data_IF_029653349544
#
_entry.id   IF_029653349544
#
_cell.length_a   1.000
_cell.length_b   1.000
_cell.length_c   1.000
_cell.angle_alpha   90.00
_cell.angle_beta   90.00
_cell.angle_gamma   90.00
#
_symmetry.space_group_name_H-M   'P 1'
#
loop_
_entity.id
_entity.type
_entity.pdbx_description
1 polymer ?
#
# COMPACT_ATOMS: atom_id res chain seq x y z
N UNK A 1 26.51 25.86 15.19
CA UNK A 1 27.84 25.71 14.20
C UNK A 1 26.70 25.81 12.52
N UNK A 2 25.90 24.48 12.59
CA UNK A 2 25.91 24.49 11.04
C UNK A 2 24.83 26.14 10.83
N UNK A 3 23.88 27.10 11.76
CA UNK A 3 22.83 28.08 11.54
C UNK A 3 24.31 28.93 10.98
N UNK A 4 25.82 29.40 11.58
CA UNK A 4 26.65 29.95 11.11
C UNK A 4 27.00 30.40 10.08
N UNK A 5 26.69 28.94 9.26
CA UNK A 5 27.25 28.77 7.81
C UNK A 5 26.26 29.07 6.82
N UNK A 6 24.87 28.54 7.52
CA UNK A 6 23.63 28.91 6.72
C UNK A 6 23.46 30.12 6.77
N UNK A 7 23.58 31.42 7.49
CA UNK A 7 23.46 32.57 7.00
C UNK A 7 24.48 33.04 6.41
N UNK A 8 26.06 33.16 5.84
CA UNK A 8 26.61 33.59 4.83
C UNK A 8 25.43 33.37 3.05
N UNK A 9 24.50 32.61 3.44
CA UNK A 9 23.57 32.53 2.06
C UNK A 9 22.59 32.87 2.05
N UNK A 10 22.26 34.32 3.49
CA UNK A 10 20.98 35.01 3.05
C UNK A 10 19.54 34.36 3.13
N UNK A 11 19.94 32.54 4.13
CA UNK A 11 18.21 32.04 3.52
C UNK A 11 17.80 31.86 5.06
N UNK A 12 16.48 31.66 5.14
CA UNK A 12 16.26 31.80 6.85
C UNK A 12 16.22 30.00 7.12
N UNK A 13 16.44 29.36 8.49
CA UNK A 13 16.42 28.19 8.09
C UNK A 13 15.17 27.93 8.86
N UNK A 14 15.02 26.49 8.36
CA UNK A 14 14.03 25.76 9.30
C UNK A 14 14.30 24.19 10.35
N UNK A 15 14.12 24.13 11.12
CA UNK A 15 14.22 22.88 12.01
C UNK A 15 13.23 22.50 12.23
N UNK A 16 13.40 20.75 12.00
CA UNK A 16 12.29 19.93 12.51
C UNK A 16 11.90 19.98 14.14
N UNK A 17 11.28 20.17 15.21
CA UNK A 17 11.17 20.25 16.24
C UNK A 17 10.71 18.93 17.20
N UNK A 18 11.48 17.81 16.94
CA UNK A 18 11.49 16.55 16.85
C UNK A 18 12.06 16.94 18.70
N UNK A 19 13.44 17.07 18.49
CA UNK A 19 13.93 16.95 19.66
C UNK A 19 14.29 18.04 20.54
N UNK A 20 13.85 19.34 19.42
CA UNK A 20 13.34 20.44 20.95
C UNK A 20 11.81 20.04 21.49
N UNK A 21 11.16 19.57 21.19
CA UNK A 21 9.97 18.76 21.62
C UNK A 21 10.14 17.69 22.51
N UNK A 22 10.86 16.78 22.75
CA UNK A 22 11.25 15.65 23.44
C UNK A 22 11.80 16.44 24.63
N UNK A 23 12.45 17.51 24.22
CA UNK A 23 13.88 18.46 25.29
C UNK A 23 13.28 19.57 25.65
N UNK A 24 12.34 20.25 26.04
CA UNK A 24 12.10 21.52 25.39
C UNK A 24 12.93 22.93 26.06
N UNK A 25 14.15 22.16 27.19
CA UNK A 25 15.12 23.04 27.63
C UNK A 25 15.91 23.71 26.57
N UNK A 26 16.00 22.58 25.42
CA UNK A 26 16.67 22.76 24.03
C UNK A 26 16.32 24.18 23.30
N UNK A 27 15.03 24.40 23.47
CA UNK A 27 14.49 26.08 22.76
C UNK A 27 14.47 27.16 23.64
N UNK A 28 15.74 26.96 24.75
CA UNK A 28 16.01 27.81 25.43
C UNK A 28 17.46 28.48 24.81
N UNK A 29 18.11 27.16 24.01
CA UNK A 29 19.37 27.95 23.33
C UNK A 29 19.27 27.94 22.00
N UNK A 30 18.28 27.79 20.96
CA UNK A 30 18.27 27.84 19.87
C UNK A 30 18.10 29.29 19.73
N UNK A 31 18.53 29.39 18.21
CA UNK A 31 18.03 30.94 17.72
C UNK A 31 17.10 31.29 17.32
N UNK A 32 16.24 32.70 17.71
CA UNK A 32 14.97 32.70 17.86
C UNK A 32 15.20 33.26 16.34
N UNK A 33 15.25 32.98 15.51
CA UNK A 33 15.10 33.17 14.17
C UNK A 33 15.36 32.83 13.13
N UNK A 34 15.16 31.55 13.77
CA UNK A 34 14.66 30.32 12.94
C UNK A 34 13.06 30.07 13.19
N UNK A 35 13.06 29.19 12.37
CA UNK A 35 11.39 28.55 11.76
C UNK A 35 11.45 26.95 12.27
N UNK A 36 10.47 26.63 13.03
CA UNK A 36 10.38 25.28 13.92
C UNK A 36 9.35 25.07 12.76
N UNK A 37 9.64 23.01 12.43
CA UNK A 37 8.71 22.80 11.44
C UNK A 37 7.95 21.42 12.67
N UNK A 38 7.30 21.69 13.02
CA UNK A 38 6.47 20.63 14.01
C UNK A 38 5.55 20.01 13.71
N UNK A 39 5.33 18.65 13.98
CA UNK A 39 4.91 17.48 12.99
C UNK A 39 4.69 16.34 14.31
N UNK A 40 3.72 15.64 13.75
CA UNK A 40 2.85 14.45 13.85
C UNK A 40 2.00 14.13 13.08
N UNK A 41 1.65 12.56 13.18
CA UNK A 41 0.56 11.84 11.81
C UNK A 41 -0.30 11.52 12.67
N UNK A 42 -0.37 10.91 13.63
CA UNK A 42 -1.61 11.03 14.45
C UNK A 42 -3.05 11.81 14.01
N UNK A 43 -3.66 10.95 14.10
CA UNK A 43 -5.35 11.65 14.10
C UNK A 43 -5.93 12.24 15.24
N UNK A 44 -4.93 13.52 15.90
CA UNK A 44 -5.81 13.89 17.22
C UNK A 44 -6.73 14.57 17.20
N UNK A 45 -7.65 14.99 18.28
CA UNK A 45 -8.54 15.92 18.52
C UNK A 45 -7.80 17.49 18.90
N UNK A 46 -6.75 17.49 19.22
CA UNK A 46 -6.24 18.70 19.61
C UNK A 46 -4.74 18.41 19.66
N UNK A 47 -3.53 19.60 18.71
CA UNK A 47 -2.02 20.16 18.30
C UNK A 47 -1.14 20.65 19.83
N UNK A 48 -2.10 20.98 21.14
CA UNK A 48 -1.43 21.50 22.22
C UNK A 48 -0.23 21.27 22.31
N UNK A 49 0.47 20.17 22.80
CA UNK A 49 1.32 19.46 23.06
C UNK A 49 2.43 19.53 21.95
N UNK A 50 2.02 19.81 20.37
CA UNK A 50 3.25 20.12 19.78
C UNK A 50 3.23 21.66 19.13
N UNK A 51 2.67 22.84 19.52
CA UNK A 51 2.40 23.59 19.40
C UNK A 51 2.48 24.50 20.84
N UNK A 52 2.42 24.63 21.55
CA UNK A 52 2.55 25.54 22.81
C UNK A 52 3.94 25.69 23.47
N UNK A 53 4.69 24.68 23.47
CA UNK A 53 6.02 24.51 24.04
C UNK A 53 7.22 25.49 23.06
N UNK A 54 6.70 25.55 21.97
CA UNK A 54 7.11 26.14 20.64
C UNK A 54 6.78 27.80 20.39
N UNK A 55 5.52 27.78 20.63
CA UNK A 55 4.70 29.10 20.71
C UNK A 55 5.28 30.42 22.01
N UNK A 56 4.99 29.66 22.99
CA UNK A 56 5.12 30.28 24.16
C UNK A 56 6.87 30.63 24.41
N UNK A 57 7.68 30.13 23.73
CA UNK A 57 9.13 30.65 23.73
C UNK A 57 9.54 31.57 22.52
N UNK A 58 8.24 32.18 21.93
CA UNK A 58 8.42 32.82 20.57
C UNK A 58 9.32 32.80 19.75
N UNK A 59 8.98 31.50 19.28
CA UNK A 59 9.37 30.62 17.70
C UNK A 59 8.89 31.27 16.99
N UNK A 60 8.53 31.67 15.63
CA UNK A 60 8.18 31.24 14.34
C UNK A 60 7.87 29.72 14.47
N UNK A 61 6.78 28.96 13.42
CA UNK A 61 6.94 27.57 13.12
C UNK A 61 5.46 27.38 12.51
N UNK A 62 5.41 26.51 11.71
CA UNK A 62 4.62 25.78 10.70
C UNK A 62 4.52 23.97 11.52
N UNK A 63 3.28 24.13 11.11
CA UNK A 63 2.93 22.93 11.38
C UNK A 63 2.85 21.74 10.27
N UNK A 64 3.70 20.46 10.21
CA UNK A 64 3.73 19.81 9.20
C UNK A 64 2.77 18.18 9.10
N UNK A 65 1.07 18.50 8.96
CA UNK A 65 0.68 17.06 9.03
C UNK A 65 1.40 15.93 7.59
N UNK A 66 0.46 15.08 7.57
CA UNK A 66 0.95 14.34 6.61
C UNK A 66 -0.71 14.00 5.77
N UNK A 67 0.20 13.00 4.31
CA UNK A 67 -0.44 12.33 3.50
C UNK A 67 -0.87 10.38 3.71
N UNK A 68 -0.25 10.21 4.80
CA UNK A 68 0.16 8.89 5.46
C UNK A 68 0.34 7.58 4.01
N UNK A 69 0.84 7.99 3.45
CA UNK A 69 1.41 7.09 2.51
C UNK A 69 2.22 6.06 2.91
N UNK A 70 3.51 6.08 3.85
CA UNK A 70 4.49 5.52 4.26
C UNK A 70 4.02 3.91 4.41
N UNK A 71 4.85 2.85 4.33
CA UNK A 71 4.99 1.47 3.98
C UNK A 71 3.66 1.42 3.82
N UNK A 72 2.99 1.84 3.04
CA UNK A 72 1.67 1.36 2.96
C UNK A 72 1.67 1.36 0.86
N UNK A 73 0.16 0.34 0.73
CA UNK A 73 0.11 -0.03 -1.21
C UNK A 73 -0.78 1.84 -1.48
N UNK A 74 -1.56 2.22 -0.31
CA UNK A 74 -2.08 3.60 -0.57
C UNK A 74 -2.45 4.61 0.46
N UNK A 75 -2.22 6.10 0.61
CA UNK A 75 -2.25 6.43 2.23
C UNK A 75 -3.55 5.97 3.02
N UNK A 76 -3.44 6.11 4.02
CA UNK A 76 -4.68 5.51 5.04
C UNK A 76 -5.50 7.35 5.03
N UNK A 77 -6.02 7.65 4.16
CA UNK A 77 -7.11 8.79 4.18
C UNK A 77 -8.01 9.27 5.21
N UNK A 78 -8.51 8.28 6.10
CA UNK A 78 -9.21 8.10 7.41
C UNK A 78 -8.54 9.63 8.63
N UNK A 79 -6.81 8.36 8.33
CA UNK A 79 -5.92 9.37 9.66
C UNK A 79 -6.15 10.76 8.85
N UNK A 80 -5.36 10.69 7.98
CA UNK A 80 -4.79 11.75 7.06
C UNK A 80 -5.15 12.79 6.79
N UNK A 81 -6.93 12.43 7.00
CA UNK A 81 -7.57 13.98 6.55
C UNK A 81 -7.62 14.63 8.42
N UNK A 82 -8.20 13.80 9.22
CA UNK A 82 -8.21 14.49 10.43
C UNK A 82 -6.97 15.27 10.85
N UNK A 83 -6.00 14.53 10.70
CA UNK A 83 -4.32 14.67 10.70
C UNK A 83 -4.58 16.65 10.37
N UNK A 84 -4.35 16.41 9.32
CA UNK A 84 -4.40 17.43 8.37
C UNK A 84 -5.71 18.65 8.76
N UNK A 85 -6.94 18.70 8.79
CA UNK A 85 -7.94 19.52 9.26
C UNK A 85 -7.42 20.00 10.91
N UNK A 86 -7.08 18.83 11.49
CA UNK A 86 -7.29 19.35 13.00
C UNK A 86 -5.55 20.31 13.28
N UNK A 87 -4.87 19.65 12.84
CA UNK A 87 -3.51 20.10 13.21
C UNK A 87 -3.42 21.58 12.26
N UNK A 88 -4.00 22.15 11.31
CA UNK A 88 -4.08 22.95 10.49
C UNK A 88 -5.26 24.07 11.49
N UNK A 89 -6.19 23.58 11.98
CA UNK A 89 -7.18 24.54 13.02
C UNK A 89 -6.22 25.15 14.10
N UNK A 90 -5.53 24.14 14.71
CA UNK A 90 -4.39 24.48 15.95
C UNK A 90 -3.65 25.42 15.20
N UNK A 91 -3.02 25.36 14.61
CA UNK A 91 -1.99 25.94 13.99
C UNK A 91 -2.43 27.36 13.44
N UNK A 92 -3.48 27.73 13.16
CA UNK A 92 -4.03 29.11 12.38
C UNK A 92 -3.86 30.02 13.89
N UNK A 93 -5.00 28.90 14.90
CA UNK A 93 -5.31 30.08 16.17
C UNK A 93 -4.02 30.20 17.03
N UNK A 94 -3.35 29.20 16.92
CA UNK A 94 -2.18 29.55 17.60
C UNK A 94 -0.65 30.50 16.62
N UNK A 95 -1.36 31.23 15.15
CA UNK A 95 -0.24 31.75 14.78
C UNK A 95 0.86 31.44 14.24
N UNK A 96 0.63 30.13 13.28
CA UNK A 96 1.94 29.81 12.45
C UNK A 96 1.90 30.17 11.31
N UNK A 97 2.91 30.80 11.09
CA UNK A 97 3.42 31.19 10.01
C UNK A 97 2.77 30.60 8.26
N UNK A 98 2.56 29.31 8.67
CA UNK A 98 2.36 28.13 7.33
C UNK A 98 1.91 26.81 7.86
N UNK A 99 1.92 25.82 7.02
CA UNK A 99 1.86 24.26 7.03
C UNK A 99 2.79 23.91 5.94
N UNK A 100 3.01 22.28 6.25
CA UNK A 100 4.44 21.79 4.81
C UNK A 100 3.30 20.68 4.86
N UNK A 101 2.55 20.32 3.91
CA UNK A 101 1.84 18.98 4.05
C UNK A 101 2.76 17.75 3.74
N UNK A 102 3.27 16.87 4.36
CA UNK A 102 4.08 15.93 4.44
C UNK A 102 3.87 14.74 3.18
N UNK A 103 4.14 14.04 2.33
CA UNK A 103 4.40 13.18 1.60
C UNK A 103 5.33 12.38 1.96
N UNK A 104 5.81 10.78 2.58
CA UNK A 104 6.69 10.73 2.79
C UNK A 104 7.14 8.66 2.05
N UNK A 105 7.24 8.63 1.35
CA UNK A 105 7.80 7.24 0.40
C UNK A 105 8.37 6.29 1.58
N UNK A 106 8.96 6.19 2.48
CA UNK A 106 9.09 5.07 3.68
C UNK A 106 8.52 3.82 2.94
N UNK A 107 9.54 2.37 2.74
CA UNK A 107 8.83 1.14 2.33
C UNK A 107 9.63 1.24 0.41
N UNK A 108 9.34 2.13 0.01
CA UNK A 108 9.75 2.15 -1.50
C UNK A 108 8.88 1.67 -2.70
N UNK A 109 7.80 1.58 -1.98
CA UNK A 109 6.60 1.15 -3.35
C UNK A 109 5.88 1.69 -3.44
N UNK A 110 5.46 3.15 -2.83
CA UNK A 110 4.79 4.07 -2.94
C UNK A 110 4.47 4.69 -4.56
N UNK A 111 3.61 5.24 -5.21
CA UNK A 111 3.70 6.04 -6.41
C UNK A 111 2.83 7.33 -5.46
N UNK A 112 3.42 8.64 -6.45
CA UNK A 112 3.33 9.89 -5.66
C UNK A 112 1.47 10.21 -6.15
N UNK A 113 0.91 9.36 -7.20
CA UNK A 113 -0.20 9.87 -8.11
C UNK A 113 -0.78 9.54 -7.11
N UNK A 114 -0.81 8.23 -6.14
CA UNK A 114 -1.92 8.10 -5.04
C UNK A 114 -2.08 9.13 -3.73
N UNK A 115 -1.70 10.07 -4.24
CA UNK A 115 -1.09 11.24 -2.82
C UNK A 115 -2.04 12.29 -2.88
N UNK A 116 -2.43 12.62 -4.29
CA UNK A 116 -2.91 13.91 -4.68
C UNK A 116 -4.16 14.25 -3.96
N UNK A 117 -5.27 13.43 -3.66
CA UNK A 117 -6.11 13.73 -2.90
C UNK A 117 -6.20 13.90 -1.67
N UNK A 118 -4.97 14.10 -0.98
CA UNK A 118 -4.38 13.96 0.36
C UNK A 118 -3.79 15.60 0.11
N UNK A 119 -3.24 15.70 -0.91
CA UNK A 119 -2.21 16.91 -1.24
C UNK A 119 -3.32 17.88 -1.80
N UNK A 120 -4.52 17.40 -2.10
CA UNK A 120 -5.45 18.74 -2.68
C UNK A 120 -5.98 18.99 -1.45
N UNK A 121 -6.37 18.08 -0.45
CA UNK A 121 -6.74 18.17 0.91
C UNK A 121 -6.08 19.40 1.82
N UNK A 122 -4.90 18.79 1.84
CA UNK A 122 -4.37 19.64 2.66
C UNK A 122 -4.14 21.39 2.43
N UNK A 123 -3.83 21.40 0.75
CA UNK A 123 -4.77 22.76 -0.18
C UNK A 123 -5.80 23.34 0.39
N UNK A 124 -6.62 22.48 1.07
CA UNK A 124 -8.07 22.94 1.70
C UNK A 124 -8.09 23.74 2.20
N UNK A 125 -7.61 22.91 3.47
CA UNK A 125 -7.67 23.35 4.96
C UNK A 125 -6.62 24.33 4.90
N UNK A 126 -5.25 24.56 4.58
CA UNK A 126 -4.79 25.49 4.55
C UNK A 126 -5.57 26.50 3.87
N UNK A 127 -5.99 27.08 2.56
CA UNK A 127 -6.35 28.21 2.52
C UNK A 127 -7.96 28.55 2.99
N UNK A 128 -8.48 27.42 3.60
CA UNK A 128 -9.79 27.54 4.09
C UNK A 128 -10.27 26.73 5.13
N UNK A 129 -9.70 26.74 5.97
CA UNK A 129 -10.05 25.50 7.30
C UNK A 129 -10.80 25.77 7.84
N UNK A 130 -11.66 24.98 7.38
CA UNK A 130 -13.28 24.46 7.41
C UNK A 130 -13.77 23.11 7.82
N UNK A 131 -14.96 23.04 8.62
CA UNK A 131 -15.41 21.89 9.50
C UNK A 131 -16.71 21.52 8.50
N UNK A 132 -16.43 21.49 7.31
CA UNK A 132 -17.50 20.91 6.59
C UNK A 132 -17.40 19.78 5.99
N UNK A 133 -18.37 18.71 5.48
CA UNK A 133 -18.56 17.35 4.94
C UNK A 133 -17.49 16.94 3.83
N UNK A 134 -16.27 16.02 4.38
CA UNK A 134 -15.53 15.63 3.25
C UNK A 134 -15.89 15.26 1.81
N UNK A 135 -17.21 15.10 1.93
CA UNK A 135 -18.17 14.97 0.75
C UNK A 135 -18.22 16.10 -0.27
N UNK A 136 -18.39 17.17 0.41
CA UNK A 136 -18.79 18.27 -0.67
C UNK A 136 -16.93 18.67 -1.25
N UNK A 137 -15.79 18.66 -0.71
CA UNK A 137 -14.89 18.40 -0.92
C UNK A 137 -14.55 17.34 -2.20
N UNK A 138 -14.91 16.72 -1.95
CA UNK A 138 -14.46 15.25 -2.51
C UNK A 138 -15.71 15.82 -4.50
N UNK A 139 -16.81 16.34 -4.12
CA UNK A 139 -17.55 17.10 -5.62
C UNK A 139 -16.57 17.77 -6.04
N UNK A 140 -16.37 18.74 -5.05
CA UNK A 140 -15.60 20.11 -5.76
C UNK A 140 -14.18 19.01 -6.16
N UNK A 141 -13.23 18.64 -5.79
CA UNK A 141 -12.54 18.00 -6.33
C UNK A 141 -12.32 17.23 -7.59
N UNK A 142 -13.41 16.19 -7.65
CA UNK A 142 -13.53 15.41 -8.86
C UNK A 142 -14.05 16.39 -9.58
N UNK A 143 -15.07 17.61 -9.90
CA UNK A 143 -15.66 18.56 -10.55
C UNK A 143 -14.39 19.17 -11.26
N UNK A 144 -13.48 19.83 -10.12
CA UNK A 144 -12.62 20.78 -10.57
C UNK A 144 -10.75 20.55 -10.75
N UNK A 145 -10.57 19.41 -10.60
CA UNK A 145 -9.46 18.91 -11.04
C UNK A 145 -9.82 17.75 -12.19
N UNK A 146 -10.49 17.01 -11.78
CA UNK A 146 -10.68 16.24 -12.70
C UNK A 146 -11.79 15.68 -14.18
N UNK A 147 -12.24 16.90 -13.61
CA UNK A 147 -13.59 17.34 -14.57
C UNK A 147 -14.43 16.29 -14.38
N UNK A 148 -15.04 15.20 -13.29
CA UNK A 148 -15.49 14.17 -13.30
C UNK A 148 -16.95 14.59 -12.30
N UNK A 149 -17.68 14.62 -12.78
CA UNK A 149 -19.66 14.76 -12.29
C UNK A 149 -19.93 13.91 -11.45
N UNK A 150 -19.33 12.55 -11.06
CA UNK A 150 -20.11 11.34 -10.35
C UNK A 150 -18.89 10.74 -9.28
N UNK A 151 -17.87 11.57 -8.99
CA UNK A 151 -17.20 11.33 -8.05
C UNK A 151 -16.39 10.15 -7.99
N UNK A 152 -16.11 9.23 -9.26
CA UNK A 152 -15.86 7.93 -9.21
C UNK A 152 -14.26 8.16 -9.25
N UNK A 153 -13.56 9.21 -8.84
CA UNK A 153 -11.75 8.60 -8.18
C UNK A 153 -12.23 8.64 -6.60
N UNK A 154 -12.81 9.10 -5.92
CA UNK A 154 -13.18 9.57 -4.21
C UNK A 154 -13.88 8.23 -3.77
N UNK A 155 -14.84 7.98 -4.48
CA UNK A 155 -16.13 7.11 -3.81
C UNK A 155 -15.17 5.64 -4.58
N UNK A 156 -14.02 5.65 -5.23
CA UNK A 156 -13.08 4.29 -5.79
C UNK A 156 -11.71 4.12 -4.40
N UNK A 157 -11.59 5.54 -3.92
CA UNK A 157 -10.56 5.83 -3.18
C UNK A 157 -11.21 5.35 -1.65
N UNK A 158 -12.44 5.47 -1.55
CA UNK A 158 -13.16 5.95 -0.01
C UNK A 158 -13.46 4.44 -0.20
N UNK A 159 -13.87 3.66 -1.16
CA UNK A 159 -14.21 2.00 -1.43
C UNK A 159 -13.19 1.21 -0.89
N UNK A 160 -11.51 1.63 -1.42
CA UNK A 160 -10.78 0.62 -0.97
C UNK A 160 -9.92 1.13 0.38
N UNK A 161 -10.34 2.16 1.26
CA UNK A 161 -10.40 2.46 2.78
C UNK A 161 -10.97 1.20 3.41
N UNK A 162 -11.79 0.47 2.78
CA UNK A 162 -12.20 -0.83 3.27
C UNK A 162 -11.07 -1.55 3.57
N UNK A 163 -10.29 -1.63 2.86
CA UNK A 163 -9.24 -2.74 2.88
C UNK A 163 -8.88 -2.18 4.36
N UNK A 164 -8.47 -1.37 5.27
CA UNK A 164 -7.53 -1.02 6.45
C UNK A 164 -8.41 -1.80 7.27
N UNK A 165 -9.59 -1.82 7.72
CA UNK A 165 -10.16 -2.88 8.32
C UNK A 165 -10.07 -4.19 8.26
N UNK A 166 -9.63 -4.98 7.06
CA UNK A 166 -9.67 -5.78 7.09
C UNK A 166 -8.38 -7.00 7.45
N UNK A 167 -8.10 -7.95 8.09
CA UNK A 167 -6.69 -7.93 8.44
C UNK A 167 -5.61 -8.47 8.15
N UNK A 168 -6.38 -9.43 7.03
CA UNK A 168 -5.24 -9.65 6.08
C UNK A 168 -4.17 -8.88 5.43
N UNK A 169 -5.04 -7.63 5.18
CA UNK A 169 -4.37 -6.27 4.78
C UNK A 169 -3.49 -5.76 5.32
N UNK A 170 -3.30 -5.69 6.63
CA UNK A 170 -2.71 -5.05 7.61
C UNK A 170 -2.87 -3.51 7.77
N UNK A 171 -3.68 -2.94 7.83
CA UNK A 171 -4.20 -1.63 7.54
C UNK A 171 -3.49 -1.23 6.22
N UNK A 172 -3.37 -2.31 5.05
CA UNK A 172 -2.68 -1.59 3.72
C UNK A 172 -1.63 -1.86 3.44
N UNK A 173 -0.96 -2.47 4.29
CA UNK A 173 0.79 -2.62 4.69
C UNK A 173 1.29 -3.02 3.55
N UNK A 174 2.35 -2.35 2.42
CA UNK A 174 3.01 -2.97 1.76
C UNK A 174 3.98 -4.42 1.81
N UNK A 175 3.98 -4.62 3.28
CA UNK A 175 4.44 -5.92 3.91
C UNK A 175 4.09 -7.43 3.09
N UNK A 176 2.76 -6.93 3.27
CA UNK A 176 1.48 -8.04 2.56
C UNK A 176 1.94 -8.59 1.36
N UNK A 177 2.51 -7.47 0.30
CA UNK A 177 2.86 -7.97 -0.98
C UNK A 177 3.88 -8.86 -0.98
N UNK A 178 5.12 -8.70 0.05
CA UNK A 178 6.10 -9.82 0.14
C UNK A 178 6.23 -10.59 0.99
N UNK A 179 4.77 -11.38 1.66
CA UNK A 179 4.44 -12.25 1.92
C UNK A 179 4.76 -13.18 1.85
N UNK A 180 5.74 -14.36 2.24
CA UNK A 180 5.93 -15.88 1.52
C UNK A 180 5.01 -16.92 1.31
N UNK A 181 4.23 -17.16 0.00
CA UNK A 181 3.34 -17.80 -0.36
C UNK A 181 3.16 -19.31 -0.89
N UNK A 182 5.13 -19.48 -1.12
CA UNK A 182 5.11 -20.97 -1.92
C UNK A 182 6.55 -21.32 -0.75
N UNK A 183 6.04 -22.58 -0.24
CA UNK A 183 7.55 -22.82 0.78
C UNK A 183 8.60 -23.38 -0.19
N UNK A 184 9.54 -22.88 0.02
CA UNK A 184 11.01 -23.90 -0.44
C UNK A 184 10.91 -25.25 -0.02
N UNK A 185 11.78 -25.99 -0.83
CA UNK A 185 11.23 -27.43 -1.53
C UNK A 185 11.39 -28.10 0.08
N UNK A 186 10.76 -29.14 0.47
CA UNK A 186 10.55 -29.92 1.98
C UNK A 186 10.34 -29.27 2.89
N UNK A 187 10.02 -28.09 2.79
CA UNK A 187 9.24 -26.94 4.05
C UNK A 187 8.07 -26.79 3.64
N UNK A 188 7.13 -27.07 4.82
CA UNK A 188 5.55 -26.21 4.82
C UNK A 188 5.39 -25.57 5.04
N UNK A 189 4.37 -24.67 4.48
CA UNK A 189 3.89 -23.43 4.60
C UNK A 189 2.16 -23.28 5.44
N UNK A 190 1.41 -22.60 6.09
CA UNK A 190 0.35 -22.45 6.30
C UNK A 190 -0.19 -20.88 6.25
N UNK A 191 -1.07 -21.03 5.17
CA UNK A 191 -2.07 -19.99 4.63
C UNK A 191 -3.38 -19.48 4.93
N UNK A 192 -3.67 -18.90 5.09
CA UNK A 192 -5.23 -18.40 6.05
C UNK A 192 -5.79 -17.85 4.72
N UNK A 193 -7.14 -18.34 4.01
CA UNK A 193 -7.75 -18.20 2.86
C UNK A 193 -9.07 -17.31 3.34
N UNK A 194 -8.86 -16.96 4.85
CA UNK A 194 -10.38 -16.02 5.30
C UNK A 194 -10.24 -14.72 4.92
N UNK A 195 -11.44 -14.08 4.84
CA UNK A 195 -11.39 -12.38 4.00
C UNK A 195 -10.94 -12.14 2.81
N UNK A 196 -10.42 -12.64 2.23
CA UNK A 196 -9.31 -12.90 1.00
C UNK A 196 -11.05 -12.71 -0.36
N UNK A 197 -11.77 -13.08 0.09
CA UNK A 197 -12.96 -13.13 -0.96
C UNK A 197 -13.66 -11.66 -0.42
N UNK A 198 -13.69 -11.22 0.53
CA UNK A 198 -14.11 -9.85 0.43
C UNK A 198 -13.02 -8.65 0.21
N UNK A 199 -11.73 -8.84 0.17
CA UNK A 199 -10.45 -8.24 -0.42
C UNK A 199 -10.83 -7.99 -1.69
N UNK A 200 -11.33 -8.93 -2.50
CA UNK A 200 -11.63 -9.34 -3.64
C UNK A 200 -12.35 -8.48 -4.26
N UNK A 201 -13.89 -8.69 -3.86
CA UNK A 201 -14.97 -7.87 -3.77
C UNK A 201 -15.16 -6.13 -3.57
N UNK A 202 -14.20 -6.13 -2.06
CA UNK A 202 -14.12 -4.34 -2.37
C UNK A 202 -13.22 -3.83 -3.63
N UNK A 203 -12.09 -4.53 -3.86
CA UNK A 203 -11.53 -3.85 -5.30
C UNK A 203 -12.12 -4.06 -6.40
N UNK A 204 -12.69 -5.55 -6.60
CA UNK A 204 -13.58 -4.62 -7.83
C UNK A 204 -14.94 -4.33 -8.39
N UNK A 205 -15.30 -3.62 -6.53
CA UNK A 205 -16.16 -2.41 -6.64
C UNK A 205 -15.86 -1.20 -6.98
N UNK A 206 -14.31 -0.72 -6.50
CA UNK A 206 -13.48 0.20 -6.16
C UNK A 206 -13.21 0.43 -8.16
N UNK A 207 -13.19 -1.09 -8.60
CA UNK A 207 -12.33 -1.24 -10.25
C UNK A 207 -14.28 -0.34 -10.84
N UNK A 208 -14.95 -1.10 -10.33
CA UNK A 208 -16.18 -0.75 -10.96
C UNK A 208 -16.74 0.69 -11.08
N UNK A 209 -16.37 1.32 -9.97
CA UNK A 209 -16.31 2.85 -9.95
C UNK A 209 -15.86 3.79 -10.68
N UNK A 210 -14.51 3.31 -11.05
CA UNK A 210 -12.91 4.04 -11.47
C UNK A 210 -13.73 3.94 -13.08
N UNK A 211 -13.67 2.56 -13.26
CA UNK A 211 -14.23 2.33 -15.11
C UNK A 211 -16.11 2.94 -15.40
N UNK A 212 -16.86 3.48 -14.65
CA UNK A 212 -17.93 4.02 -14.77
C UNK A 212 -18.06 5.45 -14.86
N UNK A 213 -16.84 5.83 -14.79
CA UNK A 213 -16.03 7.36 -15.24
C UNK A 213 -16.73 8.11 -16.17
N UNK A 214 -16.97 9.27 -16.24
CA UNK A 214 -17.10 10.33 -17.45
C UNK A 214 -15.74 10.19 -18.21
N UNK A 215 -15.51 10.80 -19.44
CA UNK A 215 -13.95 11.53 -19.89
C UNK A 215 -13.71 12.51 -18.51
N UNK A 216 -12.51 11.99 -18.12
CA UNK A 216 -11.51 12.81 -17.08
C UNK A 216 -10.58 13.10 -17.55
N UNK A 217 -9.83 14.45 -16.88
CA UNK A 217 -8.88 14.84 -16.84
C UNK A 217 -7.81 13.97 -16.19
N UNK A 218 -6.75 14.10 -16.13
CA UNK A 218 -5.69 13.22 -15.19
C UNK A 218 -5.24 11.65 -15.57
N UNK A 219 -5.93 10.96 -16.21
CA UNK A 219 -6.26 9.68 -16.53
C UNK A 219 -5.38 8.73 -15.51
N UNK A 220 -4.11 9.07 -15.69
CA UNK A 220 -2.80 8.49 -14.62
C UNK A 220 -3.30 8.11 -13.41
N UNK A 221 -3.80 9.19 -12.64
CA UNK A 221 -4.71 9.26 -11.39
C UNK A 221 -5.19 8.17 -11.43
N UNK A 222 -6.36 8.12 -12.21
CA UNK A 222 -6.95 7.14 -12.39
C UNK A 222 -6.72 5.58 -12.02
N UNK A 223 -5.71 5.45 -13.47
CA UNK A 223 -5.37 4.08 -13.85
C UNK A 223 -4.14 3.73 -12.54
N UNK A 224 -3.42 4.14 -11.78
CA UNK A 224 -2.87 3.92 -10.04
C UNK A 224 -4.47 3.74 -9.36
N UNK A 225 -5.26 3.78 -9.45
CA UNK A 225 -6.00 3.64 -8.34
C UNK A 225 -6.61 1.93 -9.30
N UNK A 226 -6.88 1.93 -10.18
CA UNK A 226 -7.18 0.54 -11.11
C UNK A 226 -6.14 -0.10 -10.98
N UNK A 227 -5.27 0.01 -10.82
CA UNK A 227 -3.87 -0.90 -10.69
C UNK A 227 -3.87 -1.24 -9.30
N UNK A 228 -4.01 -0.30 -8.09
CA UNK A 228 -4.17 -0.41 -6.77
C UNK A 228 -5.21 -1.84 -5.72
N UNK A 229 -6.47 -1.81 -6.79
CA UNK A 229 -7.72 -2.65 -6.86
C UNK A 229 -6.74 -3.87 -7.61
N UNK A 230 -6.68 -3.80 -8.62
CA UNK A 230 -6.05 -5.03 -9.64
C UNK A 230 -4.90 -5.79 -8.77
N UNK A 231 -4.15 -5.01 -7.91
CA UNK A 231 -3.06 -5.40 -6.77
C UNK A 231 -3.37 -6.07 -5.80
N UNK A 232 -4.87 -6.01 -5.34
CA UNK A 232 -5.63 -6.25 -4.19
C UNK A 232 -6.18 -7.79 -4.44
N UNK A 233 -7.32 -8.10 -5.57
CA UNK A 233 -7.17 -8.65 -6.54
C UNK A 233 -6.90 -10.06 -6.52
N UNK A 234 -5.40 -9.65 -6.99
CA UNK A 234 -4.01 -10.80 -7.28
C UNK A 234 -3.73 -11.49 -6.26
N UNK A 235 -3.31 -10.39 -5.03
CA UNK A 235 -2.99 -10.71 -3.83
C UNK A 235 -3.91 -11.90 -3.20
N UNK A 236 -5.39 -11.73 -3.48
CA UNK A 236 -6.65 -12.41 -2.75
C UNK A 236 -6.12 -13.32 -3.55
N UNK A 237 -5.91 -13.80 -4.99
CA UNK A 237 -6.05 -14.75 -5.97
C UNK A 237 -4.96 -15.86 -5.46
N UNK A 238 -3.82 -14.66 -5.36
CA UNK A 238 -2.65 -15.72 -5.55
C UNK A 238 -2.76 -16.50 -4.10
N UNK A 239 -3.19 -15.96 -2.93
CA UNK A 239 -3.49 -16.74 -1.89
C UNK A 239 -4.35 -18.10 -1.47
N UNK A 240 -5.76 -17.31 -2.74
CA UNK A 240 -6.83 -18.71 -2.71
C UNK A 240 -6.10 -19.59 -3.69
N UNK A 241 -5.43 -19.58 -4.45
CA UNK A 241 -5.46 -20.51 -5.62
C UNK A 241 -4.14 -21.07 -5.55
N UNK A 242 -2.90 -20.40 -4.54
CA UNK A 242 -1.88 -21.14 -4.06
C UNK A 242 -2.42 -22.57 -3.60
N UNK A 243 -3.35 -22.28 -2.31
CA UNK A 243 -4.07 -23.02 -1.47
C UNK A 243 -4.90 -24.44 -2.42
N UNK A 244 -5.25 -23.81 -3.74
CA UNK A 244 -6.35 -24.83 -4.00
C UNK A 244 -5.50 -25.52 -5.06
N UNK A 245 -4.02 -25.34 -5.50
CA UNK A 245 -3.48 -26.17 -6.21
C UNK A 245 -3.08 -27.13 -5.43
N UNK A 246 -2.49 -26.59 -4.10
CA UNK A 246 -1.91 -28.01 -2.94
C UNK A 246 -3.15 -28.55 -2.83
N UNK A 247 -4.10 -27.98 -2.29
CA UNK A 247 -5.69 -29.02 -2.58
C UNK A 247 -5.95 -30.14 -3.14
N UNK A 248 -5.62 -29.68 -4.89
CA UNK A 248 -5.63 -30.17 -6.13
C UNK A 248 -4.40 -31.24 -6.09
N UNK A 249 -3.41 -31.03 -5.88
CA UNK A 249 -2.24 -31.89 -6.19
C UNK A 249 -2.34 -33.04 -5.15
N UNK A 250 -3.02 -33.03 -3.63
CA UNK A 250 -3.21 -33.54 -2.79
C UNK A 250 -3.87 -34.63 -3.43
N UNK A 251 -5.31 -34.34 -3.98
CA UNK A 251 -6.56 -35.43 -4.65
C UNK A 251 -6.05 -35.59 -5.72
N UNK A 252 -4.99 -35.45 -6.05
CA UNK A 252 -4.41 -36.15 -7.28
C UNK A 252 -3.35 -37.57 -6.70
N UNK A 253 -2.71 -37.14 -5.49
CA UNK A 253 -1.91 -38.65 -4.86
C UNK A 253 -2.70 -39.19 -3.92
N UNK A 254 -4.25 -39.03 -3.41
CA UNK A 254 -4.68 -39.84 -3.04
C UNK A 254 -5.03 -40.69 -4.12
N UNK A 255 -5.46 -40.22 -5.36
CA UNK A 255 -6.74 -41.34 -6.64
C UNK A 255 -5.20 -41.37 -7.63
N UNK A 256 -4.52 -41.68 -7.27
CA UNK A 256 -3.01 -41.73 -7.90
C UNK A 256 -3.56 -43.08 -8.77
N UNK A 257 -4.22 -44.22 -8.28
CA UNK A 257 -4.34 -45.62 -8.82
C UNK A 257 -5.41 -45.05 -10.19
N UNK A 258 -6.41 -44.02 -9.99
CA UNK A 258 -7.17 -43.80 -11.15
C UNK A 258 -6.50 -42.41 -11.72
N UNK A 259 -5.95 -42.90 -13.11
CA UNK A 259 -5.17 -42.02 -13.53
C UNK A 259 -5.68 -40.78 -14.32
N UNK A 260 -7.42 -41.08 -14.82
CA UNK A 260 -7.97 -40.05 -15.49
C UNK A 260 -8.67 -38.98 -14.37
N UNK A 261 -9.17 -39.65 -13.01
CA UNK A 261 -9.01 -38.32 -11.92
C UNK A 261 -8.20 -37.66 -11.40
N UNK A 262 -6.84 -38.56 -11.42
CA UNK A 262 -5.63 -37.83 -10.64
C UNK A 262 -5.16 -36.88 -11.83
N UNK A 263 -4.83 -36.95 -13.15
CA UNK A 263 -4.72 -35.90 -14.01
C UNK A 263 -5.12 -34.82 -14.34
N UNK A 264 -6.56 -34.85 -14.08
CA UNK A 264 -7.87 -33.85 -14.22
C UNK A 264 -7.06 -33.08 -12.77
N UNK A 265 -6.94 -33.86 -11.70
CA UNK A 265 -6.53 -32.66 -10.50
C UNK A 265 -5.12 -32.27 -10.77
N UNK A 266 -4.25 -32.61 -11.39
CA UNK A 266 -2.76 -32.27 -11.41
C UNK A 266 -2.91 -30.71 -12.76
N UNK A 267 -3.78 -30.85 -13.81
CA UNK A 267 -3.97 -30.16 -14.84
C UNK A 267 -4.81 -28.84 -13.89
N UNK A 268 -5.39 -29.64 -12.86
CA UNK A 268 -5.98 -28.26 -12.21
C UNK A 268 -5.07 -27.09 -11.23
N UNK A 269 -4.47 -27.94 -10.86
CA UNK A 269 -2.75 -27.67 -10.07
C UNK A 269 -2.21 -26.83 -10.90
N UNK A 270 -1.88 -27.20 -11.88
CA UNK A 270 -1.12 -26.63 -13.31
C UNK A 270 -1.52 -25.07 -13.83
N UNK A 271 -2.75 -24.97 -14.16
CA UNK A 271 -3.47 -24.07 -14.72
C UNK A 271 -3.99 -22.82 -13.60
N UNK A 272 -4.27 -23.44 -12.20
CA UNK A 272 -4.06 -22.17 -11.03
C UNK A 272 -2.70 -21.53 -11.02
N UNK A 273 -1.42 -22.18 -11.38
CA UNK A 273 -0.71 -21.34 -10.96
C UNK A 273 0.11 -20.42 -12.19
N UNK A 274 -0.29 -21.15 -13.40
CA UNK A 274 -0.19 -20.58 -14.71
C UNK A 274 -1.13 -19.49 -14.81
N UNK A 275 -2.24 -19.06 -14.56
CA UNK A 275 -2.59 -18.21 -14.36
C UNK A 275 -2.38 -16.62 -13.52
N UNK A 276 -1.97 -17.31 -12.14
CA UNK A 276 -1.26 -16.39 -11.10
C UNK A 276 0.01 -15.97 -11.89
N UNK A 277 1.06 -16.24 -12.73
CA UNK A 277 2.20 -16.37 -13.47
C UNK A 277 2.18 -15.21 -13.99
N UNK A 278 0.98 -14.85 -15.44
CA UNK A 278 0.30 -14.37 -16.29
C UNK A 278 0.04 -13.15 -15.64
N UNK A 279 -0.50 -13.17 -14.63
CA UNK A 279 -0.80 -12.07 -13.60
C UNK A 279 0.36 -11.07 -13.02
N UNK A 280 1.02 -12.42 -12.35
CA UNK A 280 2.16 -11.94 -11.76
C UNK A 280 3.17 -10.67 -12.89
N UNK A 281 3.20 -11.24 -13.79
CA UNK A 281 4.14 -10.72 -14.84
C UNK A 281 2.87 -9.07 -15.77
N UNK A 282 1.97 -9.14 -15.73
CA UNK A 282 1.18 -8.42 -15.94
C UNK A 282 1.19 -6.68 -14.89
N UNK A 283 1.24 -7.55 -13.52
CA UNK A 283 1.83 -6.53 -12.31
C UNK A 283 2.65 -5.78 -11.99
N UNK A 284 3.50 -6.45 -12.33
CA UNK A 284 5.62 -5.94 -12.49
C UNK A 284 5.72 -4.95 -13.79
N UNK A 285 4.87 -5.27 -15.46
CA UNK A 285 4.74 -4.43 -16.26
C UNK A 285 3.99 -3.26 -15.58
N UNK A 286 2.96 -3.32 -15.03
CA UNK A 286 2.64 -1.65 -15.02
C UNK A 286 2.87 -0.77 -13.62
N UNK A 287 3.12 -1.48 -12.78
CA UNK A 287 3.96 -0.88 -11.63
C UNK A 287 5.28 -0.02 -12.01
N UNK A 288 6.18 -0.76 -12.88
CA UNK A 288 7.45 -0.48 -13.72
C UNK A 288 6.63 0.66 -14.89
N UNK A 289 5.72 0.99 -15.65
CA UNK A 289 5.59 1.64 -16.03
C UNK A 289 4.57 3.00 -15.31
N UNK A 290 4.03 2.94 -14.26
CA UNK A 290 3.52 3.86 -13.70
C UNK A 290 4.72 4.73 -12.78
N UNK A 291 5.99 3.69 -12.16
CA UNK A 291 6.99 4.18 -11.65
C UNK A 291 7.99 5.51 -12.70
N UNK A 292 7.88 4.88 -14.23
CA UNK A 292 8.45 5.70 -14.82
C UNK A 292 7.43 6.72 -15.22
N UNK A 293 6.36 7.02 -15.06
CA UNK A 293 5.62 7.94 -15.09
C UNK A 293 6.21 9.04 -14.26
N UNK A 294 6.41 8.49 -12.91
CA UNK A 294 6.53 9.86 -12.16
C UNK A 294 8.12 10.09 -11.21
N UNK A 295 8.67 8.84 -11.91
CA UNK A 295 10.22 8.42 -10.82
C UNK A 295 11.54 8.17 -11.76
N UNK A 296 12.86 8.70 -10.95
CA UNK A 296 13.61 8.20 -11.86
C UNK A 296 13.91 6.54 -12.16
N UNK A 297 15.14 6.09 -12.69
CA UNK A 297 15.29 4.77 -12.92
C UNK A 297 16.07 4.55 -11.63
N UNK A 298 16.80 5.35 -10.89
CA UNK A 298 17.89 5.06 -9.73
C UNK A 298 17.66 3.84 -8.87
N UNK A 299 16.07 3.56 -8.59
CA UNK A 299 15.51 3.58 -7.38
C UNK A 299 14.71 2.38 -7.65
N UNK A 300 14.35 1.68 -9.05
CA UNK A 300 13.00 1.06 -9.52
C UNK A 300 13.28 -0.35 -9.09
N UNK A 301 14.62 -0.87 -9.15
CA UNK A 301 14.84 -2.35 -9.08
C UNK A 301 14.84 -2.36 -7.80
N UNK A 302 15.03 -2.09 -6.45
CA UNK A 302 14.01 -2.01 -4.99
C UNK A 302 13.43 -2.43 -5.31
N UNK A 303 12.07 -2.34 -5.77
CA UNK A 303 10.68 -2.82 -6.08
C UNK A 303 10.65 -4.08 -6.57
N UNK A 304 11.23 -3.61 -7.77
CA UNK A 304 10.92 -4.77 -9.10
C UNK A 304 11.88 -6.36 -8.70
N UNK A 305 12.88 -6.21 -8.28
CA UNK A 305 13.76 -6.93 -7.97
C UNK A 305 12.84 -8.44 -7.34
N UNK A 306 11.98 -7.62 -5.98
CA UNK A 306 10.77 -8.50 -4.95
C UNK A 306 10.16 -8.98 -6.27
N UNK A 307 9.65 -8.26 -6.67
CA UNK A 307 8.31 -8.96 -8.11
C UNK A 307 8.44 -9.86 -8.70
N UNK A 308 10.47 -9.65 -9.05
CA UNK A 308 10.67 -10.78 -10.10
C UNK A 308 11.25 -12.12 -9.40
N UNK A 309 11.92 -11.86 -8.01
CA UNK A 309 11.64 -13.03 -7.43
C UNK A 309 10.28 -13.74 -7.15
N UNK A 310 9.21 -13.44 -7.13
CA UNK A 310 7.99 -13.95 -6.81
C UNK A 310 7.49 -14.56 -8.29
N UNK A 311 7.89 -13.82 -9.16
CA UNK A 311 7.67 -14.23 -10.99
C UNK A 311 8.22 -15.67 -10.65
N UNK A 312 9.67 -15.83 -10.51
CA UNK A 312 10.71 -16.67 -10.53
C UNK A 312 10.50 -17.75 -9.93
N UNK A 313 9.60 -17.57 -8.31
CA UNK A 313 8.95 -18.50 -7.49
C UNK A 313 7.98 -19.39 -8.13
N UNK A 314 6.99 -18.33 -8.24
CA UNK A 314 5.69 -19.24 -9.30
C UNK A 314 6.50 -19.76 -11.01
N UNK A 315 7.19 -19.39 -11.46
CA UNK A 315 7.84 -19.98 -12.65
C UNK A 315 8.09 -21.48 -12.32
N UNK A 316 8.94 -21.49 -11.34
CA UNK A 316 9.72 -22.74 -10.47
C UNK A 316 8.33 -23.35 -10.39
N UNK A 317 7.43 -23.04 -9.81
CA UNK A 317 6.61 -23.95 -9.12
C UNK A 317 5.95 -24.49 -10.37
N UNK A 318 5.49 -23.82 -11.36
CA UNK A 318 4.80 -23.97 -12.74
C UNK A 318 5.35 -25.41 -13.27
N UNK A 319 6.68 -25.20 -13.65
CA UNK A 319 7.71 -25.99 -14.01
C UNK A 319 7.77 -27.56 -13.56
N UNK A 320 7.80 -27.33 -11.98
CA UNK A 320 7.83 -28.66 -11.31
C UNK A 320 6.14 -29.03 -11.40
N UNK A 321 4.98 -28.83 -11.33
CA UNK A 321 4.02 -28.67 -11.19
C UNK A 321 3.61 -29.75 -12.96
N UNK A 322 4.59 -29.34 -14.12
CA UNK A 322 4.65 -29.81 -15.73
C UNK A 322 5.18 -30.84 -15.42
N UNK A 323 6.59 -30.75 -15.00
CA UNK A 323 7.59 -32.24 -14.93
C UNK A 323 6.44 -33.05 -14.04
N UNK A 324 6.06 -33.02 -12.93
CA UNK A 324 4.76 -34.43 -12.09
C UNK A 324 3.67 -34.46 -13.11
N UNK A 325 3.33 -33.49 -13.89
CA UNK A 325 2.34 -34.21 -15.08
C UNK A 325 2.64 -35.08 -16.24
N UNK A 326 4.03 -34.85 -16.69
CA UNK A 326 4.53 -35.69 -17.85
C UNK A 326 5.38 -36.61 -17.31
N UNK A 327 5.86 -36.77 -15.75
CA UNK A 327 6.20 -38.22 -14.72
C UNK A 327 4.85 -38.60 -14.64
N UNK A 328 4.10 -37.97 -14.22
CA UNK A 328 2.71 -39.05 -14.22
C UNK A 328 2.11 -39.62 -15.76
N UNK A 329 2.17 -39.09 -16.50
CA UNK A 329 1.80 -39.56 -18.13
C UNK A 329 2.59 -40.49 -18.30
N UNK A 330 4.37 -40.63 -18.00
CA UNK A 330 4.98 -41.63 -18.21
C UNK A 330 4.78 -42.82 -17.40
N UNK A 331 3.79 -43.50 -16.50
CA UNK A 331 3.21 -44.16 -15.67
C UNK A 331 4.50 -43.93 -13.94
N UNK A 332 4.91 -43.04 -14.00
CA UNK A 332 5.91 -43.08 -12.64
C UNK A 332 4.83 -41.99 -11.82
N UNK A 333 5.44 -42.59 -10.89
CA UNK A 333 4.60 -41.96 -8.75
C UNK A 333 4.83 -40.97 -8.94
N UNK A 334 4.02 -39.90 -8.47
CA UNK A 334 3.73 -38.10 -7.92
C UNK A 334 4.75 -38.15 -6.86
N UNK A 335 5.79 -37.28 -6.92
CA UNK A 335 6.46 -36.92 -5.64
C UNK A 335 5.54 -36.00 -4.46
N UNK A 336 5.99 -36.21 -3.01
CA UNK A 336 5.24 -35.77 -2.59
C UNK A 336 4.93 -34.14 -2.21
N UNK A 337 4.05 -33.81 -1.95
CA UNK A 337 3.75 -32.26 -1.81
C UNK A 337 4.91 -31.16 -1.22
N UNK A 338 5.36 -31.72 -0.90
CA UNK A 338 6.62 -30.47 -0.02
C UNK A 338 7.95 -30.72 -1.19
N UNK A 339 8.21 -31.66 -1.80
CA UNK A 339 9.15 -32.11 -2.71
C UNK A 339 8.45 -30.89 -3.77
N UNK A 340 7.87 -30.71 -4.45
CA UNK A 340 7.32 -29.32 -5.22
C UNK A 340 6.94 -28.31 -4.77
N UNK A 341 7.13 -28.34 -3.48
CA UNK A 341 6.69 -27.19 -3.04
C UNK A 341 4.73 -26.67 -2.80
N UNK A 342 4.20 -27.40 -2.44
CA UNK A 342 3.06 -27.33 -2.64
C UNK A 342 2.22 -28.45 -0.93
N UNK A 343 3.49 -28.50 -0.07
CA UNK A 343 3.00 -28.84 1.14
C UNK A 343 2.59 -27.37 1.68
N UNK A 344 1.28 -27.03 2.14
CA UNK A 344 0.53 -26.18 2.12
C UNK A 344 -0.61 -25.96 2.79
N UNK A 345 -0.87 -25.50 4.24
CA UNK A 345 -1.69 -26.06 4.79
C UNK A 345 -3.23 -24.98 5.09
N UNK A 346 -4.23 -25.21 4.40
CA UNK A 346 -5.30 -24.14 4.85
C UNK A 346 -5.54 -24.38 6.65
N UNK A 347 -5.54 -22.70 6.87
CA UNK A 347 -5.84 -22.62 8.27
C UNK A 347 -7.60 -21.51 8.71
N UNK A 348 -7.87 -21.58 9.49
CA UNK A 348 -9.05 -21.11 9.71
C UNK A 348 -8.94 -20.14 10.69
N UNK A 349 -7.65 -19.44 10.91
CA UNK A 349 -7.61 -18.12 12.10
C UNK A 349 -7.24 -17.42 11.01
N UNK A 350 -6.90 -15.95 11.31
CA UNK A 350 -6.65 -14.67 11.03
C UNK A 350 -5.28 -14.68 11.35
N UNK A 351 -4.29 -15.91 12.30
CA UNK A 351 -3.09 -15.44 12.78
C UNK A 351 -1.96 -15.93 11.44
N UNK A 352 -1.69 -14.46 11.51
CA UNK A 352 -0.26 -14.46 10.37
C UNK A 352 0.86 -15.22 11.38
N UNK A 353 1.35 -16.34 10.74
CA UNK A 353 2.06 -17.32 11.60
C UNK A 353 3.11 -17.03 10.10
N UNK A 354 2.96 -16.07 8.93
CA UNK A 354 3.54 -16.27 7.88
C UNK A 354 5.31 -15.30 8.25
N UNK A 355 5.53 -14.77 9.53
CA UNK A 355 5.95 -13.66 9.92
C UNK A 355 7.57 -14.07 10.87
N UNK A 356 7.64 -15.23 11.26
CA UNK A 356 8.51 -15.82 12.22
C UNK A 356 9.33 -16.72 11.46
N UNK A 357 10.52 -16.42 10.35
CA UNK A 357 11.42 -17.24 9.64
C UNK A 357 12.37 -16.29 9.76
#
# INVERSE_FOLDING_TARGET
RIKKLVDKHNVKTLVWADEPLKYPEILDALPKDIILGTWTYDALDNFDEFINPIKERGFEFMVCPGVLNSTRVMPNFHTALKNIRNFDRDAIKAGAIGMLNCVWDDGGFALFNRDWYGVAYGAEQSWNNNEEKVEDFNTRLNLGVYGDKFNSLTDAIFKLLELAELPPTDNMNEKILWTNTIPERFNQLSISVNDWDEIKKISQEANSLILGRANSLYDDDFEVYLFTAELYEFIADLRINIVEAADSYREAMLNQNDRIISRKYLLNAANNIDELLIRQNKILYDYKRFWLLENKTYALDRVTDKMEDQYSKLEKLSNRLLESLHDFDKRLYLKPPDDIGLDIKKISGQYFRGWLV
#
